data_IF_932655928826
#
_entry.id   IF_932655928826
#
_cell.length_a   1.000
_cell.length_b   1.000
_cell.length_c   1.000
_cell.angle_alpha   90.00
_cell.angle_beta   90.00
_cell.angle_gamma   90.00
#
_symmetry.space_group_name_H-M   'P 1'
#
loop_
_entity.id
_entity.type
_entity.pdbx_description
1 polymer ?
#
# COMPACT_ATOMS: atom_id res chain seq x y z
N UNK A 1 -8.70 9.91 30.60
CA UNK A 1 -9.46 8.91 29.74
C UNK A 1 -10.91 8.51 30.02
N UNK A 2 -11.14 8.80 31.22
CA UNK A 2 -12.53 8.30 31.62
C UNK A 2 -13.60 9.33 31.01
N UNK A 3 -12.85 10.67 30.75
CA UNK A 3 -13.66 11.75 29.87
C UNK A 3 -13.63 11.33 28.47
N UNK A 4 -12.39 10.63 28.35
CA UNK A 4 -12.48 10.35 26.97
C UNK A 4 -13.39 9.08 26.41
N UNK A 5 -13.56 7.85 27.41
CA UNK A 5 -14.76 6.80 27.48
C UNK A 5 -15.74 7.87 27.43
N UNK A 6 -16.46 8.45 28.30
CA UNK A 6 -17.46 9.04 28.29
C UNK A 6 -17.88 9.91 26.77
N UNK A 7 -17.09 10.19 25.78
CA UNK A 7 -16.98 11.24 24.51
C UNK A 7 -17.19 10.09 24.14
N UNK A 8 -16.82 8.30 23.47
CA UNK A 8 -16.51 7.35 22.89
C UNK A 8 -17.86 6.76 22.48
N UNK A 9 -18.89 6.99 23.41
CA UNK A 9 -19.85 6.14 23.18
C UNK A 9 -20.99 7.31 23.25
N UNK A 10 -22.18 6.80 22.12
CA UNK A 10 -23.20 7.78 22.11
C UNK A 10 -24.56 7.54 22.74
N UNK A 11 -24.84 8.70 23.96
CA UNK A 11 -25.81 8.34 25.01
C UNK A 11 -26.64 7.06 25.47
N UNK A 12 -26.42 6.02 25.87
CA UNK A 12 -26.71 4.74 26.50
C UNK A 12 -27.04 4.93 27.76
N UNK A 13 -28.03 5.25 28.69
CA UNK A 13 -27.48 5.32 30.20
C UNK A 13 -27.50 4.00 31.17
N UNK A 14 -25.80 4.06 31.07
CA UNK A 14 -25.56 2.86 31.65
C UNK A 14 -24.20 3.77 32.30
N UNK A 15 -23.95 4.31 33.74
CA UNK A 15 -22.61 4.77 34.18
C UNK A 15 -21.29 3.52 33.66
N UNK A 16 -19.97 4.21 33.89
CA UNK A 16 -18.75 3.87 33.37
C UNK A 16 -18.78 2.76 34.04
N UNK A 17 -19.41 1.54 34.76
CA UNK A 17 -19.32 0.39 35.05
C UNK A 17 -19.87 -0.93 34.03
N UNK A 18 -19.60 -0.27 32.53
CA UNK A 18 -20.25 -1.13 31.76
C UNK A 18 -19.48 -0.28 30.21
N UNK A 19 -17.79 -0.31 30.22
CA UNK A 19 -17.72 -0.10 28.74
C UNK A 19 -17.48 -2.04 28.02
N UNK A 20 -18.72 -2.35 27.64
CA UNK A 20 -19.10 -3.88 27.66
C UNK A 20 -18.57 -4.70 28.83
N UNK A 21 -18.51 -4.44 29.82
CA UNK A 21 -17.47 -5.43 31.01
C UNK A 21 -15.86 -5.45 30.78
N UNK A 22 -15.34 -4.59 29.52
CA UNK A 22 -13.89 -4.46 29.34
C UNK A 22 -13.37 -3.48 30.16
N UNK A 23 -13.82 -2.83 31.34
CA UNK A 23 -12.78 -1.74 32.05
C UNK A 23 -11.68 -2.20 32.53
N UNK A 24 -11.51 -3.08 33.32
CA UNK A 24 -10.29 -3.47 33.47
C UNK A 24 -9.41 -3.83 32.43
N UNK A 25 -9.21 -3.81 31.07
CA UNK A 25 -8.64 -4.03 30.00
C UNK A 25 -8.45 -2.39 29.87
N UNK A 26 -9.46 -2.14 29.45
CA UNK A 26 -9.27 -0.38 29.02
C UNK A 26 -8.30 -0.02 29.91
N UNK A 27 -8.10 -0.33 31.72
CA UNK A 27 -7.65 0.20 32.51
C UNK A 27 -5.89 -0.02 32.24
N UNK A 28 -5.97 -1.39 32.23
CA UNK A 28 -4.56 -2.01 31.98
C UNK A 28 -4.04 -1.56 30.24
N UNK A 29 -4.68 -1.30 29.45
CA UNK A 29 -3.80 -1.26 27.82
C UNK A 29 -3.77 0.75 28.21
N UNK A 30 -4.16 0.81 28.77
CA UNK A 30 -4.05 2.55 29.44
C UNK A 30 -2.36 2.50 30.14
N UNK A 31 -2.72 1.93 31.09
CA UNK A 31 -1.01 1.61 31.98
C UNK A 31 -0.29 1.34 31.19
N UNK A 32 -0.29 0.27 30.13
CA UNK A 32 0.52 0.17 29.22
C UNK A 32 1.35 1.09 28.16
N UNK A 33 0.46 2.11 27.72
CA UNK A 33 0.20 2.63 26.81
C UNK A 33 1.51 4.46 27.72
N UNK A 34 0.76 3.98 28.60
CA UNK A 34 1.71 5.06 29.56
C UNK A 34 3.07 4.59 30.09
N UNK A 35 3.39 3.53 29.80
CA UNK A 35 4.50 2.86 30.14
C UNK A 35 5.42 3.36 29.17
N UNK A 36 4.92 2.39 28.18
CA UNK A 36 5.23 2.54 26.61
C UNK A 36 6.14 4.19 26.12
N UNK A 37 5.15 4.89 26.65
CA UNK A 37 5.30 6.32 26.27
C UNK A 37 6.18 7.08 26.84
N UNK A 38 6.32 6.53 28.64
CA UNK A 38 7.57 6.92 28.98
C UNK A 38 8.45 6.44 28.92
N UNK A 39 8.52 5.65 28.94
CA UNK A 39 9.68 4.96 27.75
C UNK A 39 10.37 4.78 26.52
N UNK A 40 9.66 5.45 25.33
CA UNK A 40 9.93 5.81 24.55
C UNK A 40 10.75 7.46 24.67
N UNK A 41 9.85 7.94 25.62
CA UNK A 41 10.58 9.54 25.99
C UNK A 41 11.68 9.28 26.79
N UNK A 42 12.16 8.52 27.58
CA UNK A 42 13.66 8.20 28.28
C UNK A 42 14.62 7.79 27.31
N UNK A 43 14.11 6.55 26.52
CA UNK A 43 15.17 6.39 25.73
C UNK A 43 15.57 7.34 24.45
N UNK A 44 14.63 8.30 23.71
CA UNK A 44 14.91 9.16 22.78
C UNK A 44 15.48 10.72 23.37
N UNK A 45 15.16 10.89 24.68
CA UNK A 45 15.44 12.06 24.93
C UNK A 45 16.90 12.50 24.62
N UNK A 46 18.01 11.86 25.08
CA UNK A 46 19.42 12.14 24.85
C UNK A 46 20.05 11.99 23.26
N UNK A 47 18.72 10.87 22.74
CA UNK A 47 19.51 10.57 20.82
C UNK A 47 19.72 11.64 20.38
N UNK A 48 20.58 11.84 19.85
CA UNK A 48 20.80 13.12 18.78
C UNK A 48 20.37 13.18 17.61
N UNK A 49 19.17 14.11 17.27
CA UNK A 49 18.78 14.07 16.23
C UNK A 49 19.54 14.41 14.65
N UNK A 50 19.77 13.88 13.79
CA UNK A 50 19.88 13.66 12.37
C UNK A 50 18.98 13.40 11.24
N UNK A 51 19.00 14.68 10.24
CA UNK A 51 18.41 14.76 9.32
C UNK A 51 16.47 14.63 9.87
N UNK A 52 16.55 15.29 10.75
CA UNK A 52 14.99 15.10 11.16
C UNK A 52 14.73 14.12 12.17
N UNK A 53 15.12 12.60 12.10
CA UNK A 53 15.27 11.96 12.54
C UNK A 53 16.76 11.45 13.65
N UNK A 54 15.97 10.71 14.89
CA UNK A 54 16.49 10.06 15.80
C UNK A 54 16.38 8.45 15.73
N UNK A 55 17.62 7.79 15.91
CA UNK A 55 17.69 6.16 15.47
C UNK A 55 18.62 5.82 16.58
N UNK A 56 18.07 4.72 17.02
CA UNK A 56 18.76 3.67 17.83
C UNK A 56 19.78 2.99 17.39
N UNK A 57 20.90 2.73 17.99
CA UNK A 57 21.50 1.34 17.71
C UNK A 57 21.24 0.52 18.12
N UNK A 58 21.71 -0.51 17.48
CA UNK A 58 21.23 -1.92 17.88
C UNK A 58 21.14 -2.44 19.38
N UNK A 59 22.08 -1.71 20.14
CA UNK A 59 22.15 -2.10 21.35
C UNK A 59 21.24 -0.94 22.44
N UNK A 60 21.23 0.00 22.03
CA UNK A 60 19.78 0.82 22.43
C UNK A 60 18.67 0.24 22.04
N UNK A 61 18.35 -0.42 20.80
CA UNK A 61 17.29 -0.89 20.38
C UNK A 61 16.68 -2.19 21.25
N UNK A 62 17.59 -3.37 21.63
CA UNK A 62 17.55 -4.27 22.40
C UNK A 62 17.42 -4.04 23.40
N UNK A 63 18.02 -2.68 24.05
CA UNK A 63 17.72 -2.40 25.28
C UNK A 63 16.15 -1.98 25.53
N UNK A 64 15.78 -0.76 24.70
CA UNK A 64 14.26 -0.41 24.63
C UNK A 64 13.94 -1.64 24.75
N UNK A 65 13.78 -2.74 23.72
CA UNK A 65 12.78 -3.86 23.66
C UNK A 65 12.45 -4.64 24.54
N UNK A 66 14.07 -4.78 25.62
CA UNK A 66 13.77 -5.25 26.39
C UNK A 66 12.77 -4.92 27.99
N UNK A 67 12.95 -3.36 28.07
CA UNK A 67 12.32 -2.86 28.58
C UNK A 67 10.48 -2.89 28.64
N UNK A 68 10.47 -2.74 27.35
CA UNK A 68 9.05 -2.73 27.03
C UNK A 68 8.50 -4.25 26.89
N UNK A 69 9.36 -5.24 27.06
CA UNK A 69 8.56 -6.67 27.31
C UNK A 69 8.45 -6.51 28.89
N UNK A 70 9.29 -5.82 29.74
CA UNK A 70 9.22 -5.77 31.23
C UNK A 70 7.88 -5.05 31.52
N UNK A 71 7.71 -4.22 31.03
CA UNK A 71 6.62 -3.31 30.86
C UNK A 71 5.08 -4.40 30.82
N UNK A 72 5.28 -5.18 29.58
CA UNK A 72 4.17 -5.47 28.82
C UNK A 72 3.81 -6.67 30.05
N UNK A 73 4.76 -7.51 30.85
CA UNK A 73 5.08 -8.69 31.87
C UNK A 73 4.81 -7.95 32.83
N UNK A 74 5.15 -6.54 33.27
CA UNK A 74 4.45 -5.94 34.55
C UNK A 74 3.12 -5.67 34.75
N UNK A 75 2.18 -5.43 32.99
CA UNK A 75 1.05 -5.35 33.16
C UNK A 75 0.10 -6.27 33.29
N UNK A 76 0.68 -7.21 32.77
CA UNK A 76 -0.18 -8.67 32.66
C UNK A 76 -0.22 -8.73 33.96
N UNK A 77 0.70 -8.98 34.42
CA UNK A 77 0.81 -9.60 35.96
C UNK A 77 0.09 -8.74 37.20
N UNK A 78 -0.04 -7.51 36.84
CA UNK A 78 -0.85 -6.50 37.79
C UNK A 78 -2.18 -6.25 37.84
N UNK A 79 -2.87 -6.49 36.41
CA UNK A 79 -4.02 -6.82 36.07
C UNK A 79 -4.51 -8.10 36.23
N UNK A 80 -4.18 -9.21 36.21
CA UNK A 80 -4.71 -10.46 36.33
C UNK A 80 -4.79 -11.23 35.65
N UNK A 81 -4.36 -10.47 34.05
CA UNK A 81 -4.89 -10.93 32.62
C UNK A 81 -4.43 -12.26 32.15
N UNK A 82 -5.37 -12.50 30.85
CA UNK A 82 -4.63 -13.80 30.50
C UNK A 82 -4.56 -13.82 29.07
N UNK A 83 -3.65 -14.53 28.11
CA UNK A 83 -3.47 -14.43 26.68
C UNK A 83 -5.19 -14.18 25.97
N UNK A 84 -5.47 -15.17 26.67
CA UNK A 84 -6.88 -15.16 26.53
C UNK A 84 -8.08 -13.63 25.88
N UNK A 85 -8.13 -13.35 27.08
CA UNK A 85 -8.77 -11.90 27.27
C UNK A 85 -7.63 -10.37 26.63
N UNK A 86 -6.93 -11.00 25.78
CA UNK A 86 -5.74 -9.98 25.47
C UNK A 86 -6.80 -10.00 23.92
N UNK A 87 -6.60 -10.93 23.53
CA UNK A 87 -7.46 -11.52 22.06
C UNK A 87 -8.54 -11.34 21.51
N UNK A 88 -9.66 -11.00 22.95
CA UNK A 88 -10.98 -11.27 23.22
C UNK A 88 -11.09 -9.40 23.30
N UNK A 89 -9.94 -9.25 24.03
CA UNK A 89 -10.04 -7.33 23.79
C UNK A 89 -9.75 -6.80 22.75
N UNK A 90 -8.72 -7.71 21.85
CA UNK A 90 -8.48 -6.64 20.90
C UNK A 90 -9.50 -7.41 19.46
N UNK A 91 -10.33 -8.18 19.43
CA UNK A 91 -11.25 -8.26 19.08
C UNK A 91 -12.67 -7.41 19.12
N UNK A 92 -12.54 -7.24 20.42
CA UNK A 92 -13.30 -6.36 21.12
C UNK A 92 -13.32 -4.82 20.14
N UNK A 93 -12.35 -4.18 20.31
CA UNK A 93 -11.56 -2.95 19.69
C UNK A 93 -11.58 -2.95 18.58
N UNK A 94 -11.52 -4.12 17.44
CA UNK A 94 -11.52 -4.26 16.15
C UNK A 94 -12.95 -4.30 15.53
N UNK A 95 -13.64 -4.67 16.13
CA UNK A 95 -15.21 -4.77 15.93
C UNK A 95 -15.95 -3.01 16.33
N UNK A 96 -15.68 -2.67 17.48
CA UNK A 96 -15.77 -1.28 18.14
C UNK A 96 -15.29 -0.26 16.97
N UNK A 97 -14.60 0.11 16.29
CA UNK A 97 -13.79 0.52 15.50
C UNK A 97 -14.44 0.30 14.47
N UNK A 98 -14.97 -0.57 13.51
CA UNK A 98 -15.96 -1.31 12.70
C UNK A 98 -17.66 -0.72 13.02
N UNK A 99 -17.69 -0.90 13.78
CA UNK A 99 -19.41 -0.09 14.65
C UNK A 99 -19.16 1.36 14.29
N UNK A 100 -17.90 1.76 14.30
CA UNK A 100 -17.94 3.37 14.16
C UNK A 100 -17.57 3.67 12.84
N UNK A 101 -16.98 3.45 12.15
CA UNK A 101 -16.76 3.49 10.63
C UNK A 101 -18.16 3.32 10.26
N UNK A 102 -18.85 2.41 10.16
CA UNK A 102 -19.96 2.04 9.32
C UNK A 102 -21.02 2.90 9.91
N UNK A 103 -21.25 4.12 11.32
CA UNK A 103 -22.07 4.73 11.62
C UNK A 103 -21.35 6.65 11.29
N UNK A 104 -20.57 6.14 10.38
CA UNK A 104 -19.31 7.34 10.11
C UNK A 104 -18.27 8.44 11.12
N UNK A 105 -18.78 7.83 12.11
CA UNK A 105 -17.78 8.71 13.23
C UNK A 105 -15.78 8.21 13.55
N UNK A 106 -15.92 8.38 12.28
CA UNK A 106 -14.52 8.34 11.71
C UNK A 106 -13.33 8.81 13.04
N UNK A 107 -13.47 9.65 13.52
CA UNK A 107 -12.36 10.00 14.31
C UNK A 107 -12.57 9.24 15.63
N UNK A 108 -13.59 8.82 15.88
CA UNK A 108 -13.38 7.79 17.15
C UNK A 108 -12.75 6.05 16.80
N UNK A 109 -13.25 6.00 15.15
CA UNK A 109 -12.32 4.75 14.25
C UNK A 109 -10.74 4.84 14.37
N UNK A 110 -10.48 6.24 14.17
CA UNK A 110 -9.11 6.62 14.46
C UNK A 110 -8.09 6.41 15.73
N UNK A 111 -8.90 7.22 16.79
CA UNK A 111 -8.65 7.31 17.62
C UNK A 111 -8.12 5.54 18.51
N UNK A 112 -9.41 4.77 18.02
CA UNK A 112 -9.50 3.06 18.52
C UNK A 112 -8.51 2.41 17.53
N UNK A 113 -7.77 2.96 16.26
CA UNK A 113 -7.03 2.59 15.80
C UNK A 113 -5.62 2.56 16.54
N UNK A 114 -5.55 3.69 16.87
CA UNK A 114 -3.90 3.95 18.11
C UNK A 114 -3.95 2.75 19.10
N UNK A 115 -5.42 3.15 19.65
CA UNK A 115 -5.34 1.72 21.02
C UNK A 115 -5.22 0.11 20.58
N UNK A 116 -5.67 0.08 19.45
CA UNK A 116 -5.61 -1.50 19.00
C UNK A 116 -4.05 -1.13 18.63
N UNK A 117 -3.17 -0.53 17.70
CA UNK A 117 -1.47 -0.41 18.05
C UNK A 117 -0.91 -0.51 19.21
N UNK A 118 -1.39 -0.35 19.83
CA UNK A 118 -0.87 -0.47 21.58
C UNK A 118 -0.84 -1.59 22.04
N UNK A 119 -2.00 -2.48 21.94
CA UNK A 119 -2.52 -3.71 22.13
C UNK A 119 -1.99 -4.69 21.58
N UNK A 120 -1.39 -4.39 20.14
CA UNK A 120 -0.88 -5.71 19.00
C UNK A 120 0.76 -5.10 20.11
N UNK A 121 1.34 -4.07 20.06
CA UNK A 121 2.77 -3.86 20.67
C UNK A 121 2.43 -4.75 22.36
N UNK A 122 1.55 -4.80 22.60
CA UNK A 122 1.61 -5.02 23.84
C UNK A 122 1.36 -6.86 24.07
N UNK A 123 0.61 -7.53 23.06
CA UNK A 123 0.93 -8.59 22.81
C UNK A 123 2.03 -9.62 22.18
N UNK A 124 2.76 -8.67 21.50
CA UNK A 124 4.11 -9.00 20.86
C UNK A 124 5.37 -8.75 21.92
N UNK A 125 4.88 -7.62 22.86
CA UNK A 125 5.82 -7.79 23.68
C UNK A 125 5.78 -8.49 25.04
N UNK A 126 4.71 -9.44 25.50
CA UNK A 126 4.60 -10.07 25.80
C UNK A 126 5.10 -12.04 25.36
N UNK A 127 4.94 -12.34 23.85
CA UNK A 127 4.95 -13.34 23.38
C UNK A 127 6.05 -13.56 22.86
N UNK A 128 6.96 -12.48 22.43
CA UNK A 128 7.82 -12.38 21.06
C UNK A 128 7.21 -13.07 20.08
N UNK A 129 6.21 -12.26 19.58
CA UNK A 129 5.26 -12.57 18.61
C UNK A 129 5.64 -11.92 17.42
N UNK A 130 5.30 -12.24 16.30
CA UNK A 130 4.90 -11.20 14.93
C UNK A 130 3.78 -11.06 15.04
N UNK A 131 3.48 -9.57 13.83
CA UNK A 131 1.94 -9.56 13.74
C UNK A 131 1.60 -10.72 12.87
N UNK A 132 2.21 -11.39 12.04
CA UNK A 132 1.45 -12.34 11.17
C UNK A 132 0.96 -13.73 12.04
N UNK A 133 1.74 -13.78 13.49
CA UNK A 133 1.56 -14.47 14.19
C UNK A 133 0.13 -14.32 15.11
N UNK A 134 -0.01 -12.82 15.71
CA UNK A 134 -1.03 -12.07 15.99
C UNK A 134 -2.43 -12.61 14.99
N UNK A 135 -2.35 -12.22 13.77
CA UNK A 135 -3.26 -12.00 12.80
C UNK A 135 -3.86 -13.53 12.39
N UNK A 136 -2.92 -14.54 12.56
CA UNK A 136 -2.96 -16.26 12.37
C UNK A 136 -4.11 -16.23 13.65
N UNK A 137 -3.68 -15.86 14.91
CA UNK A 137 -4.38 -16.50 16.21
C UNK A 137 -5.73 -15.39 15.98
N UNK A 138 -5.71 -14.21 15.13
CA UNK A 138 -7.21 -13.39 14.88
C UNK A 138 -8.00 -14.61 14.08
N UNK A 139 -7.39 -14.87 13.00
CA UNK A 139 -7.97 -15.61 12.04
C UNK A 139 -8.79 -17.06 12.70
N UNK A 140 -8.03 -17.80 13.27
CA UNK A 140 -8.87 -19.09 14.19
C UNK A 140 -9.53 -18.96 14.81
N UNK A 141 -9.43 -17.99 15.68
CA UNK A 141 -10.41 -17.11 16.48
C UNK A 141 -11.65 -16.47 16.17
N UNK A 142 -11.90 -15.95 14.66
CA UNK A 142 -13.23 -15.08 13.87
C UNK A 142 -12.89 -15.83 12.42
N UNK A 143 -13.74 -15.20 11.90
CA UNK A 143 -13.75 -15.33 10.72
C UNK A 143 -13.51 -14.37 9.58
N UNK A 144 -13.25 -14.48 8.66
CA UNK A 144 -11.71 -14.14 7.82
C UNK A 144 -11.99 -12.52 7.46
N UNK A 145 -12.84 -11.62 7.62
CA UNK A 145 -13.31 -10.44 7.71
C UNK A 145 -12.40 -9.53 9.10
N UNK A 146 -12.37 -10.62 10.17
CA UNK A 146 -11.42 -9.42 10.94
C UNK A 146 -10.16 -9.98 11.09
N UNK A 147 -9.58 -10.98 10.50
CA UNK A 147 -8.38 -11.43 9.66
C UNK A 147 -8.24 -9.72 8.98
N UNK A 148 -8.54 -9.66 7.71
CA UNK A 148 -8.54 -8.92 6.62
C UNK A 148 -8.43 -7.41 7.71
N UNK A 149 -9.18 -6.97 8.05
CA UNK A 149 -9.56 -5.72 9.22
C UNK A 149 -8.44 -5.55 10.23
N UNK A 150 -7.81 -6.64 10.64
CA UNK A 150 -6.39 -6.37 11.45
C UNK A 150 -5.35 -6.49 9.89
N UNK A 151 -5.53 -7.06 9.23
CA UNK A 151 -3.99 -6.50 9.02
C UNK A 151 -4.10 -5.49 8.18
N UNK A 152 -4.95 -4.71 7.78
CA UNK A 152 -5.76 -3.06 7.07
C UNK A 152 -5.24 -2.39 7.91
N UNK A 153 -4.77 -2.50 9.42
CA UNK A 153 -4.18 -1.53 10.60
C UNK A 153 -2.88 -0.91 9.91
N UNK A 154 -2.18 -1.76 9.55
CA UNK A 154 -1.40 -1.16 8.75
C UNK A 154 -1.87 -0.37 6.57
N UNK A 155 -1.62 0.71 7.00
CA UNK A 155 -2.16 1.86 5.73
C UNK A 155 -1.63 1.34 4.47
N UNK A 156 0.01 0.77 4.72
CA UNK A 156 0.44 -0.02 3.58
C UNK A 156 0.20 -0.81 2.91
N UNK A 157 -0.25 -2.09 3.96
CA UNK A 157 -0.97 -3.36 3.35
C UNK A 157 -2.38 -2.94 3.32
N UNK A 158 -3.26 -2.37 3.93
CA UNK A 158 -4.70 -2.03 3.10
C UNK A 158 -4.93 -1.18 1.92
N UNK A 159 -3.62 -0.25 1.46
CA UNK A 159 -3.69 0.51 0.28
C UNK A 159 -2.99 -0.51 -1.14
N UNK A 160 -2.37 -2.16 -0.72
CA UNK A 160 -1.93 -2.68 -1.74
C UNK A 160 -2.81 -3.55 -2.06
N UNK A 161 -3.26 -4.22 -0.49
CA UNK A 161 -4.66 -4.89 -1.16
C UNK A 161 -6.14 -4.51 -1.57
N UNK A 162 -5.93 -2.99 -1.49
CA UNK A 162 -7.14 -2.45 -2.81
C UNK A 162 -6.68 -2.27 -3.75
N UNK A 163 -5.50 -2.02 -4.06
CA UNK A 163 -4.82 -1.49 -5.69
C UNK A 163 -5.01 -3.07 -6.02
N UNK A 164 -4.70 -4.36 -5.45
CA UNK A 164 -4.86 -5.83 -6.49
C UNK A 164 -6.72 -5.93 -6.52
N UNK A 165 -6.79 -5.41 -5.49
CA UNK A 165 -8.65 -5.72 -6.17
C UNK A 165 -8.88 -4.73 -7.15
N UNK A 166 -8.56 -3.70 -7.01
CA UNK A 166 -8.78 -2.82 -8.28
C UNK A 166 -8.50 -3.12 -9.46
N UNK A 167 -6.81 -3.79 -9.86
CA UNK A 167 -6.40 -4.23 -10.70
C UNK A 167 -7.19 -5.39 -10.97
N UNK A 168 -7.47 -6.47 -10.56
CA UNK A 168 -8.09 -7.92 -10.65
C UNK A 168 -9.74 -7.33 -11.22
N UNK A 169 -10.27 -6.59 -10.98
CA UNK A 169 -11.60 -5.56 -11.02
C UNK A 169 -11.35 -4.95 -12.77
N UNK A 170 -10.33 -4.38 -12.88
CA UNK A 170 -9.90 -3.72 -14.27
C UNK A 170 -9.46 -4.73 -15.28
N UNK A 171 -8.67 -5.75 -15.11
CA UNK A 171 -8.04 -6.92 -15.56
C UNK A 171 -9.05 -7.43 -16.46
N UNK A 172 -10.76 -7.39 -16.13
CA UNK A 172 -11.73 -7.84 -16.99
C UNK A 172 -11.58 -7.48 -18.48
N UNK A 173 -11.70 -5.98 -18.17
CA UNK A 173 -12.64 -5.03 -19.23
C UNK A 173 -10.84 -5.29 -20.07
N UNK A 174 -9.83 -4.89 -19.50
CA UNK A 174 -8.71 -5.03 -20.29
C UNK A 174 -8.10 -6.73 -21.09
N UNK A 175 -8.99 -7.53 -20.78
CA UNK A 175 -8.63 -8.99 -21.22
C UNK A 175 -9.42 -9.23 -22.16
N UNK A 176 -10.70 -8.51 -22.43
CA UNK A 176 -11.83 -8.38 -23.72
C UNK A 176 -10.86 -7.53 -24.83
N UNK A 177 -10.40 -6.48 -24.02
CA UNK A 177 -9.87 -5.71 -25.24
C UNK A 177 -8.55 -6.19 -25.74
N UNK A 178 -7.91 -6.30 -25.26
CA UNK A 178 -6.45 -7.39 -25.58
C UNK A 178 -6.47 -8.82 -24.82
N UNK A 179 -7.45 -9.29 -26.06
CA UNK A 179 -6.95 -10.73 -25.98
C UNK A 179 -6.12 -11.85 -25.99
N UNK A 180 -5.02 -11.28 -27.11
CA UNK A 180 -3.55 -11.79 -27.28
C UNK A 180 -2.77 -11.19 -26.38
N UNK A 181 -2.97 -10.11 -25.28
CA UNK A 181 -2.12 -9.73 -23.95
C UNK A 181 -2.92 -9.93 -22.99
N UNK A 182 -3.13 -11.17 -23.04
CA UNK A 182 -4.30 -10.99 -21.43
C UNK A 182 -3.38 -11.14 -20.36
N UNK A 183 -4.24 -10.44 -19.17
CA UNK A 183 -2.86 -11.34 -17.82
C UNK A 183 -3.95 -11.79 -16.98
N UNK A 184 -3.27 -12.57 -16.33
CA UNK A 184 -3.49 -13.62 -15.37
C UNK A 184 -3.38 -12.95 -14.11
N UNK A 185 -4.43 -13.52 -12.54
CA UNK A 185 -3.87 -12.71 -11.16
C UNK A 185 -2.98 -12.92 -10.99
N UNK A 186 -2.12 -14.12 -11.31
CA UNK A 186 -0.60 -13.82 -10.90
C UNK A 186 0.09 -13.25 -11.18
N UNK A 187 -0.01 -12.52 -12.50
CA UNK A 187 0.56 -11.59 -13.49
C UNK A 187 0.19 -10.59 -12.79
N UNK A 188 -0.76 -10.23 -11.75
CA UNK A 188 -1.31 -9.10 -11.21
C UNK A 188 0.02 -8.86 -10.24
N UNK A 189 -0.34 -9.73 -9.63
CA UNK A 189 0.37 -10.30 -8.29
C UNK A 189 1.96 -9.79 -8.12
N UNK A 190 2.62 -10.34 -9.36
CA UNK A 190 4.06 -10.22 -10.29
C UNK A 190 3.94 -8.63 -10.27
N UNK A 191 3.16 -7.94 -11.13
CA UNK A 191 2.88 -6.36 -11.34
C UNK A 191 3.00 -6.00 -9.65
N UNK A 192 2.46 -5.89 -8.77
CA UNK A 192 2.32 -5.42 -7.40
C UNK A 192 3.80 -5.55 -6.56
N UNK A 193 4.27 -6.53 -6.89
CA UNK A 193 5.31 -7.30 -5.97
C UNK A 193 6.96 -6.40 -6.63
N UNK A 194 6.55 -6.40 -8.18
CA UNK A 194 7.65 -5.27 -9.05
C UNK A 194 7.21 -3.73 -8.66
N UNK A 195 6.41 -3.73 -8.23
CA UNK A 195 5.70 -2.18 -7.42
C UNK A 195 6.60 -1.93 -6.14
N UNK A 196 6.03 -2.88 -5.20
CA UNK A 196 6.56 -2.55 -3.83
C UNK A 196 8.09 -2.71 -3.93
N UNK A 197 9.22 -3.99 -4.81
CA UNK A 197 10.40 -3.88 -4.43
C UNK A 197 11.04 -2.74 -5.27
N UNK A 198 10.91 -2.07 -5.73
CA UNK A 198 10.87 -0.69 -6.71
C UNK A 198 10.78 0.43 -5.95
N UNK A 199 10.02 0.35 -4.67
CA UNK A 199 9.44 1.70 -4.01
C UNK A 199 8.64 2.71 -4.98
N UNK A 200 7.78 1.91 -5.59
CA UNK A 200 6.72 2.82 -6.67
C UNK A 200 5.42 2.83 -5.70
N UNK A 201 5.28 2.64 -4.43
CA UNK A 201 4.03 3.02 -3.52
C UNK A 201 3.23 3.69 -4.07
N UNK A 202 3.65 5.32 -4.70
CA UNK A 202 2.93 6.49 -5.16
C UNK A 202 1.86 5.74 -6.05
N UNK A 203 1.89 4.71 -6.20
CA UNK A 203 0.59 4.04 -7.29
C UNK A 203 -0.33 3.63 -6.85
N UNK A 204 0.27 2.12 -5.95
CA UNK A 204 -1.25 1.81 -4.74
C UNK A 204 -1.80 2.80 -4.37
N UNK A 205 -0.93 3.78 -3.47
CA UNK A 205 -1.79 4.64 -3.16
C UNK A 205 -2.73 6.04 -3.76
N UNK A 206 -2.03 6.20 -5.09
CA UNK A 206 -2.98 7.05 -5.61
C UNK A 206 -4.39 6.55 -6.02
N UNK A 207 -4.58 5.09 -6.69
CA UNK A 207 -5.58 4.34 -7.00
C UNK A 207 -6.32 4.15 -5.30
N UNK A 208 -5.72 3.95 -3.89
CA UNK A 208 -6.73 3.57 -3.19
C UNK A 208 -7.20 5.40 -3.00
N UNK A 209 -6.56 6.56 -2.35
CA UNK A 209 -6.37 7.97 -2.78
C UNK A 209 -7.64 8.34 -3.79
N UNK A 210 -7.63 8.14 -5.19
CA UNK A 210 -8.71 7.99 -5.70
C UNK A 210 -9.99 7.56 -5.86
N UNK A 211 -10.28 5.98 -5.22
CA UNK A 211 -11.24 5.65 -4.99
C UNK A 211 -11.74 5.97 -3.73
N UNK A 212 -11.27 6.09 -2.69
CA UNK A 212 -11.75 6.92 -1.35
C UNK A 212 -12.66 8.20 -1.65
N UNK A 213 -11.71 8.92 -2.71
CA UNK A 213 -12.13 10.18 -3.13
C UNK A 213 -13.65 10.61 -3.98
N UNK A 214 -13.90 9.05 -4.89
CA UNK A 214 -15.26 9.25 -5.32
C UNK A 214 -15.79 8.53 -4.77
N UNK A 215 -15.89 7.75 -3.65
CA UNK A 215 -17.04 6.86 -2.69
C UNK A 215 -17.54 7.82 -1.47
N UNK A 216 -16.35 8.76 -1.01
CA UNK A 216 -17.49 10.10 -0.45
C UNK A 216 -17.95 11.00 -0.85
N UNK A 217 -18.71 11.43 -1.41
CA UNK A 217 -19.52 12.14 -1.20
C UNK A 217 -19.64 13.86 -1.19
N UNK A 218 -19.43 13.45 0.53
CA UNK A 218 -19.24 14.85 0.80
C UNK A 218 -17.54 15.66 0.53
N UNK A 219 -16.81 14.60 0.22
CA UNK A 219 -15.38 14.92 -0.09
C UNK A 219 -15.25 14.76 -1.55
N UNK A 220 -15.61 14.56 -2.61
CA UNK A 220 -15.57 15.09 -4.12
C UNK A 220 -14.90 16.01 -4.26
N UNK A 221 -13.66 16.14 -3.52
CA UNK A 221 -13.32 17.68 -4.19
C UNK A 221 -12.22 16.91 -5.84
N UNK A 222 -12.59 18.20 -6.52
CA UNK A 222 -11.64 17.84 -7.73
C UNK A 222 -9.91 18.24 -7.27
N UNK A 223 -9.87 18.72 -6.16
CA UNK A 223 -8.95 18.39 -5.96
C UNK A 223 -7.89 17.33 -5.45
N UNK A 224 -8.66 16.49 -4.99
CA UNK A 224 -8.49 14.84 -4.54
C UNK A 224 -8.09 13.93 -5.55
N UNK A 225 -8.97 14.44 -6.69
CA UNK A 225 -8.95 13.82 -7.95
C UNK A 225 -7.89 13.90 -8.30
N UNK A 226 -7.53 15.46 -8.60
CA UNK A 226 -6.35 16.08 -9.27
C UNK A 226 -4.93 15.51 -8.49
N UNK A 227 -5.14 15.92 -7.45
CA UNK A 227 -3.53 14.90 -6.73
C UNK A 227 -3.90 13.43 -7.18
N UNK A 228 -4.32 12.89 -6.88
CA UNK A 228 -4.67 11.14 -7.16
C UNK A 228 -4.21 10.97 -8.89
N UNK A 229 -5.08 11.49 -10.03
CA UNK A 229 -4.06 11.65 -11.23
C UNK A 229 -2.96 12.31 -11.23
N UNK A 230 -2.36 13.26 -10.61
CA UNK A 230 -1.23 13.88 -10.67
C UNK A 230 -0.11 12.48 -10.28
N UNK A 231 -0.66 12.16 -8.75
CA UNK A 231 0.41 11.08 -8.44
C UNK A 231 0.58 9.51 -9.34
N UNK A 232 -0.73 9.20 -9.56
CA UNK A 232 -0.96 8.16 -10.99
C UNK A 232 -0.05 8.32 -11.94
N UNK A 233 0.00 9.48 -12.73
CA UNK A 233 0.51 9.96 -13.72
C UNK A 233 1.70 9.76 -13.86
N UNK A 234 2.45 10.37 -12.67
CA UNK A 234 3.93 10.34 -12.19
C UNK A 234 4.54 8.75 -11.98
N UNK A 235 4.07 8.42 -11.10
CA UNK A 235 3.69 7.04 -10.74
C UNK A 235 4.00 6.15 -11.95
N UNK A 236 3.03 6.04 -12.85
CA UNK A 236 3.48 5.73 -14.13
C UNK A 236 4.91 5.81 -15.07
N UNK A 237 5.10 7.50 -14.73
CA UNK A 237 6.39 7.37 -15.47
C UNK A 237 7.69 6.84 -14.92
N UNK A 238 7.30 7.18 -13.47
CA UNK A 238 8.97 6.38 -12.75
C UNK A 238 8.75 4.87 -13.22
N UNK A 239 7.66 4.18 -13.15
CA UNK A 239 7.35 2.82 -12.92
C UNK A 239 8.10 2.98 -14.30
N UNK A 240 8.19 3.37 -15.49
CA UNK A 240 8.57 2.59 -17.15
C UNK A 240 10.57 3.14 -16.85
N UNK A 241 10.59 4.25 -16.40
CA UNK A 241 12.08 4.56 -16.08
C UNK A 241 12.61 3.76 -15.55
N UNK A 242 12.17 2.79 -14.36
CA UNK A 242 12.85 1.51 -13.98
C UNK A 242 12.76 0.62 -14.69
N UNK A 243 11.66 0.49 -15.04
CA UNK A 243 12.05 -0.81 -16.56
C UNK A 243 12.88 -0.61 -17.67
N UNK A 244 12.78 0.61 -18.08
CA UNK A 244 14.29 1.32 -18.91
C UNK A 244 15.49 1.02 -18.09
N UNK A 245 15.79 1.33 -16.90
CA UNK A 245 16.65 1.43 -16.07
C UNK A 245 17.36 0.04 -16.33
N UNK A 246 15.65 -1.16 -15.26
CA UNK A 246 17.08 -2.42 -15.39
C UNK A 246 16.69 -3.61 -16.57
N UNK A 247 16.17 -3.22 -17.84
CA UNK A 247 16.31 -3.33 -19.14
C UNK A 247 18.10 -2.75 -20.17
N UNK A 248 18.31 -1.63 -19.42
CA UNK A 248 19.82 -0.96 -20.07
C UNK A 248 20.77 -1.60 -19.53
N UNK A 249 20.51 -2.41 -17.75
CA UNK A 249 21.43 -2.72 -16.90
C UNK A 249 21.52 -3.89 -17.20
N UNK A 250 20.81 -4.96 -17.60
CA UNK A 250 20.42 -6.41 -17.71
C UNK A 250 21.68 -7.46 -18.33
N UNK A 251 22.10 -8.37 -18.33
CA UNK A 251 22.86 -8.91 -19.05
C UNK A 251 23.08 -9.43 -20.33
N UNK A 252 22.07 -8.98 -21.20
CA UNK A 252 21.84 -8.82 -22.67
C UNK A 252 21.40 -7.30 -23.15
N UNK A 253 21.70 -6.24 -22.43
CA UNK A 253 21.28 -5.32 -22.83
C UNK A 253 21.03 -5.02 -24.32
N UNK A 254 19.51 -4.22 -24.38
CA UNK A 254 19.43 -4.06 -25.78
C UNK A 254 20.23 -3.00 -26.98
N UNK A 255 20.65 -3.54 -27.75
CA UNK A 255 21.38 -2.95 -29.08
C UNK A 255 21.71 -1.57 -29.22
N UNK A 256 20.71 -0.90 -28.43
CA UNK A 256 20.33 0.56 -28.27
C UNK A 256 20.22 0.75 -26.95
N UNK A 257 20.58 1.71 -26.08
CA UNK A 257 20.03 1.93 -25.29
C UNK A 257 18.36 2.69 -24.98
N UNK A 258 17.92 2.48 -24.24
CA UNK A 258 16.67 2.92 -23.95
C UNK A 258 16.82 4.40 -23.44
N UNK A 259 15.91 5.32 -23.49
CA UNK A 259 16.24 6.72 -23.13
C UNK A 259 15.62 6.62 -21.69
N UNK A 260 15.78 7.04 -20.67
CA UNK A 260 15.27 7.27 -19.40
C UNK A 260 14.86 8.58 -18.84
N UNK A 261 14.84 9.69 -19.74
CA UNK A 261 14.89 10.89 -19.87
C UNK A 261 13.61 11.44 -19.33
N UNK A 262 12.59 11.56 -20.77
CA UNK A 262 11.29 11.33 -20.25
C UNK A 262 10.27 10.95 -21.09
N UNK A 263 9.21 11.00 -20.93
CA UNK A 263 8.43 10.47 -21.23
C UNK A 263 8.14 9.66 -22.51
N UNK A 264 8.25 10.72 -23.86
CA UNK A 264 8.34 10.44 -25.21
C UNK A 264 9.31 9.72 -25.79
N UNK A 265 10.55 10.22 -25.46
CA UNK A 265 11.71 9.16 -25.98
C UNK A 265 11.19 8.07 -24.94
N UNK A 266 11.02 7.74 -23.51
CA UNK A 266 10.98 6.38 -23.17
C UNK A 266 9.77 5.50 -23.88
N UNK A 267 8.92 6.45 -23.85
CA UNK A 267 7.38 5.06 -24.93
C UNK A 267 7.93 5.01 -26.68
N UNK A 268 8.93 5.72 -27.27
CA UNK A 268 9.25 5.87 -28.15
C UNK A 268 10.54 4.56 -28.22
N UNK A 269 11.53 4.41 -27.22
CA UNK A 269 12.63 3.76 -27.70
C UNK A 269 12.03 2.11 -26.45
N UNK A 270 11.28 2.22 -25.27
CA UNK A 270 10.50 0.73 -25.41
C UNK A 270 9.85 -0.08 -26.06
N UNK A 271 8.82 0.69 -27.24
CA UNK A 271 8.11 -0.15 -27.66
C UNK A 271 7.81 -0.47 -29.61
N UNK A 272 7.83 -1.17 -29.80
CA UNK A 272 7.84 -1.48 -31.16
C UNK A 272 7.01 -0.39 -32.02
N UNK A 273 5.64 -0.16 -31.70
CA UNK A 273 5.22 1.13 -31.91
C UNK A 273 5.42 2.74 -31.40
N UNK A 274 6.72 2.96 -31.00
CA UNK A 274 7.05 4.12 -31.03
C UNK A 274 7.03 4.71 -32.01
N UNK A 275 7.36 4.41 -32.90
CA UNK A 275 7.33 5.42 -34.12
C UNK A 275 6.33 5.99 -34.23
N UNK A 276 5.25 4.93 -34.22
CA UNK A 276 3.75 4.99 -34.95
C UNK A 276 2.99 6.33 -33.12
N UNK A 277 3.68 5.89 -32.29
CA UNK A 277 3.24 6.60 -31.35
C UNK A 277 4.08 8.62 -31.65
N UNK A 278 5.23 8.72 -32.07
CA UNK A 278 5.37 9.98 -32.30
C UNK A 278 4.80 10.68 -33.37
N UNK A 279 4.63 10.09 -34.98
CA UNK A 279 3.86 10.12 -35.80
C UNK A 279 2.38 10.83 -35.59
N UNK A 280 1.66 10.14 -34.79
CA UNK A 280 0.17 10.44 -34.24
C UNK A 280 0.35 11.37 -32.93
N UNK A 281 1.13 11.41 -32.01
CA UNK A 281 1.36 12.45 -31.38
C UNK A 281 1.45 13.39 -32.28
N UNK A 282 2.43 14.08 -32.89
CA UNK A 282 2.85 15.04 -33.58
C UNK A 282 1.57 15.24 -34.83
N UNK A 283 0.57 14.86 -35.39
CA UNK A 283 -0.46 14.90 -36.29
C UNK A 283 -1.30 15.94 -35.36
N UNK A 284 -1.82 15.25 -33.63
CA UNK A 284 -2.67 15.42 -32.77
C UNK A 284 -2.31 16.41 -32.52
N UNK A 285 -1.14 16.92 -31.67
CA UNK A 285 -0.79 17.79 -31.28
C UNK A 285 -0.51 19.50 -32.67
N UNK A 286 -0.59 19.01 -33.89
CA UNK A 286 -0.39 20.13 -34.45
C UNK A 286 -1.77 20.15 -35.39
N UNK A 287 -3.02 19.14 -34.97
CA UNK A 287 -4.56 19.70 -35.12
C UNK A 287 -5.14 20.23 -34.01
N UNK A 288 -4.75 20.16 -33.17
CA UNK A 288 -5.46 20.58 -31.26
C UNK A 288 -4.32 21.59 -31.01
N UNK A 289 -3.82 22.27 -30.84
CA UNK A 289 -2.58 22.92 -30.98
C UNK A 289 -2.51 23.44 -29.07
N UNK A 290 -3.02 23.65 -28.73
CA UNK A 290 -3.75 24.25 -27.14
C UNK A 290 -5.21 23.35 -26.80
N UNK A 291 -5.95 22.43 -27.03
CA UNK A 291 -7.06 22.12 -26.77
C UNK A 291 -6.75 20.84 -26.24
N UNK A 292 -6.57 20.18 -24.92
CA UNK A 292 -6.13 19.09 -24.44
C UNK A 292 -7.28 17.75 -24.72
N UNK A 293 -8.41 18.74 -24.51
CA UNK A 293 -9.99 17.78 -24.71
C UNK A 293 -9.82 17.25 -25.84
N UNK A 294 -10.12 18.35 -27.23
CA UNK A 294 -10.14 18.16 -28.43
C UNK A 294 -9.26 16.82 -28.88
N UNK A 295 -7.57 16.80 -28.38
CA UNK A 295 -6.68 16.12 -28.52
C UNK A 295 -7.22 14.44 -28.03
N UNK A 296 -8.07 14.61 -26.48
CA UNK A 296 -8.21 13.30 -25.77
C UNK A 296 -9.53 12.82 -26.86
N UNK A 297 -10.53 13.75 -27.00
CA UNK A 297 -11.42 13.24 -27.94
C UNK A 297 -10.94 12.68 -29.35
N UNK A 298 -10.30 13.28 -30.09
CA UNK A 298 -9.64 12.60 -31.46
C UNK A 298 -9.17 11.15 -30.96
N UNK A 299 -8.19 11.10 -30.20
CA UNK A 299 -7.96 9.87 -29.64
C UNK A 299 -9.05 8.57 -29.40
N UNK A 300 -9.32 9.11 -28.76
CA UNK A 300 -10.30 8.39 -28.02
C UNK A 300 -11.72 7.63 -29.29
N UNK A 301 -11.88 8.60 -29.48
CA UNK A 301 -12.86 8.43 -30.90
C UNK A 301 -12.74 7.70 -32.15
N UNK A 302 -11.14 7.49 -32.78
CA UNK A 302 -10.62 7.16 -33.86
C UNK A 302 -10.77 5.20 -33.83
N UNK A 303 -10.98 4.92 -34.81
CA UNK A 303 -11.61 3.63 -34.27
C UNK A 303 -10.30 3.11 -35.38
N UNK A 304 -9.39 3.38 -36.15
CA UNK A 304 -8.15 3.12 -37.12
C UNK A 304 -6.93 2.96 -36.01
N UNK A 305 -7.18 4.02 -34.75
CA UNK A 305 -5.74 3.50 -33.87
C UNK A 305 -5.60 2.52 -32.86
N UNK A 306 -4.38 1.75 -32.96
CA UNK A 306 -5.00 0.53 -31.85
C UNK A 306 -4.97 0.63 -30.83
N UNK A 307 -5.26 -0.10 -30.01
CA UNK A 307 -5.77 0.23 -28.53
C UNK A 307 -4.73 0.23 -27.63
N UNK A 308 -3.50 -0.03 -27.99
CA UNK A 308 -2.15 0.03 -26.92
C UNK A 308 -1.69 1.60 -27.44
N UNK A 309 -1.86 1.60 -28.72
CA UNK A 309 -1.40 3.30 -29.08
C UNK A 309 -2.15 3.93 -28.32
N UNK A 310 -3.49 4.05 -28.50
CA UNK A 310 -4.87 4.84 -27.83
C UNK A 310 -4.25 5.05 -26.40
N UNK A 311 -4.47 4.21 -25.89
CA UNK A 311 -3.66 4.24 -24.61
C UNK A 311 -2.53 4.82 -23.96
N UNK A 312 -1.85 4.90 -24.67
CA UNK A 312 -0.34 6.05 -24.56
C UNK A 312 -0.65 6.80 -24.61
N UNK A 313 -0.96 6.91 -25.78
CA UNK A 313 -1.06 8.60 -26.25
C UNK A 313 -2.41 9.24 -25.58
N UNK A 314 -3.44 8.89 -24.88
CA UNK A 314 -4.34 9.25 -23.45
C UNK A 314 -3.38 9.61 -22.28
N UNK A 315 -2.69 8.53 -21.72
CA UNK A 315 -1.73 8.37 -20.97
C UNK A 315 -0.36 9.77 -20.88
N UNK A 316 -0.28 9.89 -22.34
CA UNK A 316 1.19 10.76 -22.01
C UNK A 316 0.38 12.34 -22.50
N UNK A 317 -0.95 12.07 -23.21
CA UNK A 317 -1.26 13.54 -23.39
C UNK A 317 -1.67 14.04 -21.91
N UNK A 318 -2.32 13.24 -20.98
CA UNK A 318 -2.98 13.51 -19.57
C UNK A 318 -1.93 13.69 -18.71
N UNK A 319 -0.69 12.98 -18.46
CA UNK A 319 0.39 13.46 -17.46
C UNK A 319 1.06 14.54 -17.91
N UNK A 320 1.16 15.21 -19.19
CA UNK A 320 1.45 16.56 -19.52
C UNK A 320 0.76 17.31 -19.08
N UNK A 321 -0.72 17.05 -19.43
CA UNK A 321 -2.09 18.33 -18.80
C UNK A 321 -1.85 18.48 -17.59
N UNK A 322 -1.66 17.72 -16.83
CA UNK A 322 -1.92 17.31 -15.36
C UNK A 322 -0.54 18.09 -14.63
N UNK A 323 0.69 17.36 -15.33
CA UNK A 323 1.60 18.24 -14.75
C UNK A 323 2.17 19.90 -14.86
N UNK A 324 1.46 20.46 -15.49
CA UNK A 324 1.77 21.33 -16.15
C UNK A 324 0.47 22.47 -16.03
N UNK A 325 -0.85 22.14 -15.45
CA UNK A 325 -1.88 22.82 -15.34
C UNK A 325 -2.80 22.06 -14.21
N UNK A 326 -3.09 22.95 -13.69
CA UNK A 326 -4.11 22.72 -12.16
C UNK A 326 -5.49 23.04 -12.73
N UNK A 327 -6.30 22.68 -13.18
CA UNK A 327 -7.22 23.01 -13.59
C UNK A 327 -8.72 22.69 -12.78
N UNK A 328 -9.49 23.31 -12.35
CA UNK A 328 -10.70 22.67 -11.24
C UNK A 328 -11.82 22.46 -12.61
N UNK A 329 -11.28 22.59 -13.93
CA UNK A 329 -12.48 22.32 -15.27
C UNK A 329 -13.29 20.83 -14.93
N UNK A 330 -14.59 21.18 -15.02
CA UNK A 330 -15.69 19.78 -14.92
C UNK A 330 -15.42 19.24 -16.23
N UNK A 331 -14.77 19.30 -16.98
CA UNK A 331 -14.61 18.55 -18.25
C UNK A 331 -13.99 17.56 -17.85
N UNK A 332 -12.63 18.11 -16.57
CA UNK A 332 -11.56 17.09 -17.05
C UNK A 332 -12.25 15.93 -16.04
N UNK A 333 -12.83 16.07 -14.69
CA UNK A 333 -13.22 15.39 -13.73
C UNK A 333 -14.68 14.37 -14.10
N UNK A 334 -15.53 15.15 -14.71
CA UNK A 334 -17.05 14.84 -15.19
C UNK A 334 -16.69 14.22 -16.25
N UNK A 335 -16.48 14.42 -17.76
CA UNK A 335 -15.76 13.41 -18.27
C UNK A 335 -14.82 12.80 -19.09
N UNK A 336 -13.77 13.11 -18.96
CA UNK A 336 -12.74 12.47 -19.06
C UNK A 336 -11.83 11.98 -17.90
N UNK A 337 -12.21 11.99 -16.81
CA UNK A 337 -11.18 11.19 -15.29
C UNK A 337 -11.23 9.66 -15.67
N UNK A 338 -12.85 9.29 -15.41
CA UNK A 338 -12.57 7.43 -16.23
C UNK A 338 -11.54 6.98 -17.51
N UNK A 339 -11.89 7.65 -18.51
CA UNK A 339 -11.00 7.49 -19.50
C UNK A 339 -9.55 7.61 -19.35
N UNK A 340 -9.12 8.82 -18.80
CA UNK A 340 -7.90 8.72 -18.19
C UNK A 340 -7.03 7.89 -17.15
N UNK A 341 -8.10 7.41 -16.03
CA UNK A 341 -7.74 6.70 -14.98
C UNK A 341 -7.55 5.46 -15.54
N UNK A 342 -8.27 4.66 -16.35
CA UNK A 342 -8.41 3.44 -17.18
C UNK A 342 -7.64 3.36 -18.48
N UNK A 343 -6.84 4.41 -18.86
CA UNK A 343 -5.79 4.32 -19.62
C UNK A 343 -4.52 4.26 -19.47
N UNK A 344 -4.25 4.67 -18.34
CA UNK A 344 -3.29 5.00 -16.99
C UNK A 344 -3.19 3.42 -16.24
N UNK A 345 -4.26 2.81 -15.79
CA UNK A 345 -3.83 1.60 -15.15
C UNK A 345 -3.67 0.31 -16.39
N UNK A 346 -4.43 0.26 -17.73
CA UNK A 346 -4.44 -0.50 -18.78
C UNK A 346 -2.61 -0.45 -19.32
N UNK A 347 -2.38 0.90 -19.60
CA UNK A 347 -1.01 1.33 -19.29
C UNK A 347 0.28 0.54 -18.80
N UNK A 348 0.11 0.20 -17.33
CA UNK A 348 0.63 -0.57 -16.46
C UNK A 348 0.61 -2.12 -16.90
N UNK A 349 -0.65 -2.42 -17.22
CA UNK A 349 -1.19 -4.10 -17.81
C UNK A 349 0.34 -4.47 -19.54
N UNK A 350 -0.12 -2.94 -19.86
CA UNK A 350 0.53 -3.47 -21.26
C UNK A 350 1.94 -3.47 -21.50
N UNK A 351 2.43 -2.70 -20.64
CA UNK A 351 3.90 -2.42 -20.04
C UNK A 351 4.44 -3.83 -18.94
N UNK A 352 3.50 -4.18 -18.40
CA UNK A 352 4.01 -5.67 -17.26
C UNK A 352 4.08 -6.41 -18.43
N UNK A 353 3.11 -6.95 -19.25
CA UNK A 353 2.88 -8.18 -20.01
C UNK A 353 4.18 -8.02 -21.21
N UNK A 354 4.31 -6.89 -21.27
CA UNK A 354 5.55 -6.72 -22.62
C UNK A 354 6.91 -6.51 -22.24
N UNK A 355 7.26 -6.13 -21.07
CA UNK A 355 8.58 -5.56 -20.62
C UNK A 355 8.85 -6.14 -19.26
N UNK A 356 8.22 -6.47 -18.72
CA UNK A 356 8.75 -7.09 -17.46
C UNK A 356 8.92 -8.93 -17.89
N UNK A 357 7.87 -9.51 -18.51
CA UNK A 357 8.08 -10.62 -19.27
C UNK A 357 9.73 -10.46 -20.33
N UNK A 358 9.93 -9.74 -20.17
CA UNK A 358 11.36 -10.05 -21.29
C UNK A 358 12.26 -9.53 -21.10
N UNK A 359 12.16 -7.97 -19.64
CA UNK A 359 13.35 -8.08 -18.66
C UNK A 359 13.83 -9.59 -17.63
N UNK A 360 13.15 -10.38 -18.04
CA UNK A 360 13.36 -11.87 -17.77
C UNK A 360 12.59 -12.36 -16.20
N UNK A 361 12.01 -13.12 -15.44
CA UNK A 361 11.98 -13.46 -14.94
C UNK A 361 13.41 -14.27 -13.89
N UNK A 362 14.53 -14.17 -14.57
CA UNK A 362 15.39 -14.57 -14.30
C UNK A 362 16.51 -13.76 -13.57
N UNK A 363 16.37 -12.63 -14.27
CA UNK A 363 16.86 -11.12 -13.76
C UNK A 363 16.27 -10.83 -12.78
N UNK A 364 15.18 -10.41 -12.53
CA UNK A 364 14.55 -10.42 -11.37
C UNK A 364 14.50 -11.17 -10.08
N UNK A 365 14.33 -12.40 -10.87
CA UNK A 365 15.06 -13.72 -9.55
C UNK A 365 16.04 -13.73 -8.86
N UNK A 366 17.26 -13.28 -9.91
CA UNK A 366 18.80 -13.04 -9.30
C UNK A 366 18.51 -11.94 -8.64
N UNK A 367 18.19 -10.81 -8.91
CA UNK A 367 18.11 -9.18 -8.45
C UNK A 367 17.28 -9.15 -7.29
N UNK A 368 16.31 -10.23 -7.04
CA UNK A 368 15.84 -11.03 -6.09
C UNK A 368 16.67 -11.79 -4.62
N UNK A 369 17.72 -12.49 -5.24
CA UNK A 369 18.51 -12.84 -4.45
C UNK A 369 19.37 -11.91 -3.75
N UNK A 370 20.03 -11.14 -4.56
CA UNK A 370 21.11 -10.09 -4.58
C UNK A 370 20.70 -9.48 -3.22
N UNK A 371 19.61 -8.80 -3.55
CA UNK A 371 18.89 -7.50 -2.46
C UNK A 371 17.97 -7.94 -1.32
N UNK A 372 17.89 -9.51 -1.28
CA UNK A 372 17.76 -9.99 0.65
C UNK A 372 18.29 -9.42 1.17
N UNK A 373 19.55 -8.89 1.57
CA UNK A 373 20.63 -8.69 2.10
C UNK A 373 20.41 -7.17 2.78
N UNK A 374 19.85 -6.55 4.13
CA UNK A 374 19.71 -5.66 4.79
C UNK A 374 18.48 -5.17 5.13
N UNK A 375 17.15 -5.97 5.17
CA UNK A 375 15.90 -5.59 6.32
C UNK A 375 15.58 -6.93 7.19
N UNK A 376 16.56 -7.57 7.24
CA UNK A 376 15.90 -8.94 8.04
C UNK A 376 17.08 -8.98 8.92
N UNK A 377 18.14 -8.22 9.88
CA UNK A 377 18.18 -8.24 11.15
C UNK A 377 17.71 -8.32 12.02
N UNK A 378 17.15 -9.30 12.34
CA UNK A 378 16.54 -9.78 13.58
C UNK A 378 16.35 -11.32 13.32
N UNK A 379 16.72 -11.87 14.74
CA UNK A 379 17.45 -13.20 14.44
C UNK A 379 16.46 -14.46 15.14
N UNK A 380 15.70 -14.66 13.90
CA UNK A 380 14.59 -15.81 13.83
C UNK A 380 14.83 -17.22 13.23
N UNK A 381 15.66 -17.06 11.98
CA UNK A 381 15.90 -17.56 11.45
C UNK A 381 16.69 -18.97 11.78
N UNK A 382 17.53 -18.66 13.25
CA UNK A 382 17.98 -19.81 13.72
C UNK A 382 17.17 -20.93 14.20
N UNK A 383 15.93 -20.33 14.32
CA UNK A 383 15.26 -21.09 15.63
C UNK A 383 14.23 -22.43 14.58
N UNK A 384 14.37 -21.88 12.91
CA UNK A 384 13.24 -22.34 12.16
C UNK A 384 13.83 -23.52 11.99
N UNK A 385 15.31 -23.22 11.46
CA UNK A 385 16.41 -24.56 11.48
C UNK A 385 17.04 -25.46 12.35
N UNK A 386 16.54 -25.18 13.47
CA UNK A 386 16.97 -26.13 14.36
C UNK A 386 15.73 -27.04 14.55
N UNK A 387 14.56 -26.11 14.60
CA UNK A 387 13.15 -27.09 14.71
C UNK A 387 12.86 -28.22 13.81
N UNK A 388 13.35 -27.52 12.85
CA UNK A 388 12.98 -29.02 11.39
C UNK A 388 14.62 -30.35 11.30
N UNK A 389 15.42 -29.63 12.15
CA UNK A 389 16.82 -30.56 12.37
C UNK A 389 16.21 -31.42 13.24
N UNK A 390 15.76 -31.03 14.28
CA UNK A 390 15.05 -32.29 15.69
C UNK A 390 14.28 -32.98 15.15
N UNK A 391 13.07 -32.25 14.08
CA UNK A 391 11.81 -33.08 13.73
C UNK A 391 12.46 -34.02 13.31
N UNK A 392 13.26 -33.95 11.50
CA UNK A 392 13.83 -35.24 11.05
C UNK A 392 14.72 -36.11 11.79
N UNK A 393 15.30 -35.58 12.60
CA UNK A 393 16.02 -36.57 13.64
C UNK A 393 15.17 -37.76 14.33
N UNK A 394 13.99 -37.25 14.82
CA UNK A 394 12.79 -37.81 15.49
C UNK A 394 12.31 -38.58 14.87
N UNK A 395 12.07 -38.31 13.00
CA UNK A 395 11.47 -39.08 12.45
C UNK A 395 12.44 -40.87 11.43
N UNK A 396 13.34 -40.18 11.80
CA UNK A 396 14.77 -41.25 11.63
C UNK A 396 15.54 -41.77 12.19
N UNK A 397 14.93 -41.83 13.44
CA UNK A 397 15.12 -42.96 14.63
C UNK A 397 13.53 -43.53 14.95
#
# INVERSE_FOLDING_TARGET
LRERANYLIPQKDSPLTSIGGHLDLFDALSFYITLYGNEQYRVFENIPEQDSVKTLDNQQFAHYTSQLKAHAQFVFDKFNLTESKLYEFLFYLLKLRGDYERSEYLQLANELSIDIQYLISFIQNLGDLSIEDIEKEIDQRSNSIWTKRFRHLDKAVEVYDYAKVTFERLVTDYNSKFSTLSISPTEIEDLLDFIEKQGLFIIPYAIFDIDEALNDSRAFSTTSLYIGLSNLTTGFECFLREIANLANQSQNPPTSPISVKTLEPLIRTMFNWGISFQQEHTRLKQTHQNDPFAYLADVFNNPNLDEALKTFLITYRSRNFIAHNYTLDNQLYYTWYSIIYTAICRSFFIVGNTQISRVGSEHLMNCLAEKRFDLRSTPSVERVTKKCEETNAKISA
#
